data_IF_214057478690
#
_entry.id   IF_214057478690
#
_cell.length_a   1.000
_cell.length_b   1.000
_cell.length_c   1.000
_cell.angle_alpha   90.00
_cell.angle_beta   90.00
_cell.angle_gamma   90.00
#
_symmetry.space_group_name_H-M   'P 1'
#
loop_
_entity.id
_entity.type
_entity.pdbx_description
1 polymer ?
#
# COMPACT_ATOMS: atom_id res chain seq x y z
N UNK A 1 10.48 -7.00 16.04
CA UNK A 1 9.49 -6.95 14.99
C UNK A 1 9.60 -7.57 13.68
N UNK A 2 8.77 -8.08 13.01
CA UNK A 2 8.60 -8.21 11.55
C UNK A 2 8.15 -7.18 10.59
N UNK A 3 8.75 -6.60 9.75
CA UNK A 3 8.65 -5.30 9.10
C UNK A 3 9.27 -5.87 7.70
N UNK A 4 8.87 -5.02 6.58
CA UNK A 4 8.56 -5.05 5.28
C UNK A 4 9.46 -3.53 4.42
N UNK A 5 10.12 -4.20 3.44
CA UNK A 5 10.62 -2.28 2.68
C UNK A 5 11.00 -2.77 1.03
N UNK A 6 10.22 -2.24 0.16
CA UNK A 6 10.59 -2.58 -1.22
C UNK A 6 11.70 -1.64 -1.29
N UNK A 7 12.58 -2.64 -2.43
CA UNK A 7 13.74 -1.39 -3.06
C UNK A 7 13.66 -2.32 -4.20
N UNK A 8 14.67 -0.92 -5.90
CA UNK A 8 15.61 -1.54 -6.75
C UNK A 8 15.84 -3.10 -6.49
N UNK A 9 16.10 -3.52 -7.85
CA UNK A 9 17.15 -4.98 -8.03
C UNK A 9 18.00 -4.48 -8.20
N UNK A 10 18.62 -3.48 -8.69
CA UNK A 10 19.63 -2.91 -8.69
C UNK A 10 20.67 -2.35 -7.38
N UNK A 11 20.21 -2.13 -6.58
CA UNK A 11 20.39 -1.80 -4.94
C UNK A 11 20.42 -3.19 -4.71
N UNK A 12 20.08 -3.98 -4.91
CA UNK A 12 20.13 -5.37 -3.40
C UNK A 12 21.30 -5.82 -3.32
N UNK A 13 22.34 -6.03 -4.24
CA UNK A 13 24.11 -6.45 -3.88
C UNK A 13 24.46 -5.35 -2.82
N UNK A 14 24.03 -4.23 -3.55
CA UNK A 14 24.30 -2.94 -2.01
C UNK A 14 24.33 -3.20 -1.05
N UNK A 15 22.55 -3.50 -0.25
CA UNK A 15 22.03 -3.66 0.54
C UNK A 15 22.20 -4.79 1.11
N UNK A 16 22.50 -6.35 0.62
CA UNK A 16 23.22 -7.10 0.79
C UNK A 16 24.55 -7.33 1.97
N UNK A 17 25.32 -5.98 1.54
CA UNK A 17 26.53 -5.76 1.98
C UNK A 17 26.22 -4.14 3.20
N UNK A 18 25.76 -4.00 2.90
CA UNK A 18 26.06 -2.19 3.59
C UNK A 18 24.55 -2.11 4.66
N UNK A 19 23.73 -3.23 4.02
CA UNK A 19 22.34 -2.58 5.35
C UNK A 19 21.11 -1.67 4.07
N UNK A 20 20.20 -1.60 4.82
CA UNK A 20 19.46 -0.25 4.21
C UNK A 20 19.87 0.94 5.31
N UNK A 21 20.31 1.97 4.54
CA UNK A 21 20.82 3.08 4.78
C UNK A 21 20.12 4.00 4.37
N UNK A 22 20.04 5.58 5.30
CA UNK A 22 18.69 5.89 5.05
C UNK A 22 19.44 7.08 4.26
N UNK A 23 18.28 7.88 3.49
CA UNK A 23 18.31 8.56 2.42
C UNK A 23 19.70 9.69 2.73
N UNK A 24 19.95 10.13 3.79
CA UNK A 24 20.92 11.32 4.47
C UNK A 24 22.56 10.27 3.78
N UNK A 25 22.33 9.00 3.94
CA UNK A 25 24.08 8.21 3.85
C UNK A 25 23.89 7.72 2.51
N UNK A 26 22.28 7.39 1.69
CA UNK A 26 22.84 6.73 0.11
C UNK A 26 23.34 7.74 -1.00
N UNK A 27 22.11 9.08 -0.67
CA UNK A 27 21.85 10.20 -1.45
C UNK A 27 21.35 9.99 -2.38
N UNK A 28 20.52 8.45 -1.83
CA UNK A 28 19.37 7.87 -3.55
C UNK A 28 18.33 8.58 -3.72
N UNK A 29 18.41 10.17 -3.71
CA UNK A 29 17.21 11.09 -3.80
C UNK A 29 16.76 10.97 -4.88
N UNK A 30 15.78 10.13 -5.46
CA UNK A 30 15.13 9.89 -6.65
C UNK A 30 13.48 10.81 -6.90
N UNK A 31 13.05 10.93 -5.71
CA UNK A 31 12.03 12.06 -5.46
C UNK A 31 12.14 13.25 -7.14
N UNK A 32 10.87 13.58 -7.90
CA UNK A 32 11.68 14.35 -8.36
C UNK A 32 10.94 15.94 -7.26
N UNK A 33 12.09 17.26 -7.70
CA UNK A 33 12.01 18.36 -6.92
C UNK A 33 10.39 18.71 -6.59
N UNK A 34 10.17 18.74 -5.05
CA UNK A 34 8.83 19.04 -5.14
C UNK A 34 7.72 17.93 -4.88
N UNK A 35 8.29 16.81 -4.48
CA UNK A 35 6.93 15.66 -4.59
C UNK A 35 7.19 14.98 -3.32
N UNK A 36 8.69 15.36 -3.09
CA UNK A 36 8.62 14.25 -1.49
C UNK A 36 7.71 15.53 0.06
N UNK A 37 7.17 14.15 0.56
CA UNK A 37 6.64 14.93 1.62
C UNK A 37 7.22 15.22 2.64
N UNK A 38 7.29 16.51 3.69
CA UNK A 38 8.59 16.81 4.59
C UNK A 38 9.08 15.63 5.33
N UNK A 39 9.38 14.84 5.18
CA UNK A 39 9.80 13.07 5.64
C UNK A 39 11.60 12.98 6.23
N UNK A 40 11.90 12.93 7.25
CA UNK A 40 13.06 12.56 7.24
C UNK A 40 13.86 11.93 6.51
N UNK A 41 15.07 12.33 6.30
CA UNK A 41 16.21 11.97 5.08
C UNK A 41 17.14 10.70 6.18
N UNK A 42 17.26 11.17 7.31
CA UNK A 42 18.08 10.44 8.34
C UNK A 42 17.75 8.82 8.53
N UNK A 43 16.49 8.25 8.21
CA UNK A 43 16.24 7.32 8.91
C UNK A 43 15.47 6.44 7.65
N UNK A 44 15.36 4.86 7.50
CA UNK A 44 14.57 3.88 6.54
C UNK A 44 13.62 3.80 7.13
N UNK A 45 12.84 3.97 6.41
CA UNK A 45 11.29 3.58 6.32
C UNK A 45 10.60 2.20 6.30
N UNK A 46 10.17 1.26 7.04
CA UNK A 46 9.64 0.37 7.15
C UNK A 46 8.18 0.10 6.86
N UNK A 47 7.55 -0.62 6.46
CA UNK A 47 6.07 -1.04 6.79
C UNK A 47 6.00 -2.20 7.25
N UNK A 48 4.27 -2.32 7.77
CA UNK A 48 3.77 -3.09 7.98
C UNK A 48 2.28 -3.24 7.35
N UNK A 49 1.88 -4.17 6.54
CA UNK A 49 0.78 -4.91 6.05
C UNK A 49 -0.29 -4.61 6.86
N UNK A 50 -1.42 -3.98 6.56
CA UNK A 50 -2.99 -3.83 7.47
C UNK A 50 -3.94 -4.33 6.56
N UNK A 51 -3.71 -5.17 5.09
CA UNK A 51 -4.17 -5.36 4.14
C UNK A 51 -3.54 -6.44 3.92
N UNK A 52 -4.71 -7.24 2.50
CA UNK A 52 -3.81 -7.86 1.79
C UNK A 52 -2.95 -7.81 1.07
N UNK A 53 -2.40 -6.09 0.57
CA UNK A 53 -1.56 -4.97 -0.15
C UNK A 53 -0.26 -5.40 0.80
N UNK A 54 0.44 -5.53 0.59
CA UNK A 54 2.09 -6.01 0.91
C UNK A 54 3.26 -5.65 0.24
N UNK A 55 2.58 -5.25 -0.87
CA UNK A 55 3.87 -4.43 -1.46
C UNK A 55 3.84 -3.08 -1.97
N UNK A 56 4.75 -2.60 -2.17
CA UNK A 56 4.38 -0.59 -2.32
C UNK A 56 5.79 -1.00 -3.85
N UNK A 57 4.53 -1.16 -5.32
CA UNK A 57 5.48 -1.35 -6.61
C UNK A 57 6.12 -0.21 -6.56
N UNK A 58 5.95 0.95 -5.84
CA UNK A 58 7.05 2.66 -6.97
C UNK A 58 7.99 2.40 -6.24
N UNK A 59 8.46 1.78 -4.80
CA UNK A 59 10.06 1.39 -4.72
C UNK A 59 11.00 0.83 -4.80
N UNK A 60 10.23 -0.25 -5.51
CA UNK A 60 10.79 -1.44 -6.71
C UNK A 60 10.21 -3.27 -6.37
N UNK A 61 11.04 -3.83 -7.19
CA UNK A 61 10.53 -5.08 -7.21
C UNK A 61 10.81 -6.27 -6.19
N UNK A 62 11.69 -5.76 -5.54
CA UNK A 62 12.27 -6.55 -4.36
C UNK A 62 11.54 -6.10 -3.21
N UNK A 63 11.08 -7.15 -2.28
CA UNK A 63 10.49 -7.23 -1.17
C UNK A 63 11.04 -7.75 -0.05
N UNK A 64 11.85 -6.83 0.48
CA UNK A 64 12.65 -7.72 2.06
C UNK A 64 11.82 -7.85 3.13
N UNK A 65 11.83 -8.44 3.93
CA UNK A 65 11.64 -9.23 4.85
C UNK A 65 12.15 -8.66 6.32
N UNK A 66 12.43 -8.03 6.97
CA UNK A 66 13.54 -7.94 7.86
C UNK A 66 12.67 -7.76 9.55
N UNK A 67 13.79 -8.09 10.23
CA UNK A 67 13.34 -8.30 11.97
C UNK A 67 14.26 -7.56 12.52
N UNK A 68 13.66 -6.41 13.25
CA UNK A 68 14.50 -4.93 14.01
C UNK A 68 13.36 -4.41 14.52
N UNK A 69 13.94 -3.23 15.72
CA UNK A 69 13.12 -3.01 16.57
C UNK A 69 13.28 -1.81 16.26
N UNK A 70 12.15 -0.99 16.02
CA UNK A 70 11.23 0.45 15.32
C UNK A 70 10.56 0.60 15.70
N UNK A 71 10.57 2.26 15.63
CA UNK A 71 9.18 3.30 16.65
C UNK A 71 8.60 3.74 15.14
N UNK A 72 7.53 3.36 15.45
CA UNK A 72 5.74 3.79 14.70
C UNK A 72 6.38 5.35 14.15
N UNK A 73 5.81 5.32 13.03
CA UNK A 73 5.61 7.04 12.16
C UNK A 73 4.29 7.00 11.79
N UNK A 74 4.15 8.49 12.57
CA UNK A 74 2.66 8.64 12.37
C UNK A 74 2.47 9.19 10.82
N UNK A 75 1.76 8.94 10.01
CA UNK A 75 1.12 9.18 8.29
C UNK A 75 0.38 10.14 8.57
N UNK A 76 0.58 10.94 8.03
CA UNK A 76 -0.51 12.03 7.43
C UNK A 76 -1.64 11.61 7.12
N UNK A 77 -2.74 12.21 7.58
CA UNK A 77 -4.40 11.67 7.28
C UNK A 77 -4.67 11.63 5.85
N UNK A 78 -4.18 12.87 5.19
CA UNK A 78 -4.56 12.49 4.08
C UNK A 78 -3.63 12.29 3.01
N UNK A 79 -2.66 11.09 2.97
CA UNK A 79 -1.40 10.72 3.06
C UNK A 79 -2.36 9.08 2.06
N UNK A 80 -2.44 9.07 0.61
CA UNK A 80 -3.03 8.05 -0.21
C UNK A 80 -2.92 6.72 0.08
N UNK A 81 -1.45 6.64 1.20
CA UNK A 81 -1.66 4.99 1.68
C UNK A 81 -1.93 4.72 3.00
N UNK A 82 -2.27 6.25 3.40
CA UNK A 82 -2.80 5.72 4.98
C UNK A 82 -4.35 4.79 5.35
N UNK A 83 -4.10 3.94 6.15
CA UNK A 83 -4.80 2.79 6.06
C UNK A 83 -4.31 1.56 5.39
N UNK A 84 -3.45 1.71 4.36
CA UNK A 84 -3.02 0.06 3.90
C UNK A 84 -2.21 0.00 4.62
N UNK A 85 -1.31 0.52 5.29
CA UNK A 85 0.11 -0.37 5.82
C UNK A 85 0.03 0.86 7.08
N UNK A 86 1.03 0.35 8.30
CA UNK A 86 1.65 1.24 9.25
C UNK A 86 3.18 1.14 9.18
N UNK A 87 3.20 2.47 8.82
CA UNK A 87 4.48 2.90 9.07
C UNK A 87 5.71 2.86 10.03
N UNK A 88 6.71 2.22 9.50
CA UNK A 88 7.94 2.87 10.72
C UNK A 88 9.40 2.97 10.71
N UNK A 89 9.79 3.62 11.65
CA UNK A 89 11.45 4.03 11.39
C UNK A 89 12.83 3.18 12.21
N UNK A 90 13.65 3.27 11.39
CA UNK A 90 14.64 2.96 11.84
C UNK A 90 16.02 4.16 11.91
N UNK A 91 17.09 4.28 12.25
CA UNK A 91 17.97 4.83 11.82
C UNK A 91 18.82 3.94 10.17
N UNK A 92 19.36 2.61 10.57
CA UNK A 92 19.97 1.68 9.63
C UNK A 92 19.01 0.32 9.44
N UNK A 93 18.97 -0.63 8.77
CA UNK A 93 18.69 -1.95 9.23
C UNK A 93 20.45 -2.26 8.71
N UNK A 94 20.99 -3.51 9.23
CA UNK A 94 21.83 -4.04 9.07
C UNK A 94 21.98 -5.48 8.31
N UNK A 95 22.76 -6.08 7.46
CA UNK A 95 22.56 -6.55 6.52
C UNK A 95 21.81 -8.04 7.33
N UNK A 96 22.59 -9.11 8.60
CA UNK A 96 21.93 -9.64 9.11
C UNK A 96 20.66 -9.87 9.66
N UNK A 97 20.02 -8.47 9.62
CA UNK A 97 18.33 -8.24 10.19
C UNK A 97 17.61 -8.25 8.80
N UNK A 98 17.72 -8.47 7.48
CA UNK A 98 17.26 -9.47 6.18
C UNK A 98 16.67 -10.24 6.73
N UNK A 99 15.82 -10.59 6.47
CA UNK A 99 15.42 -12.62 6.58
C UNK A 99 15.12 -13.09 5.70
N UNK A 100 13.89 -12.13 4.35
CA UNK A 100 14.20 -12.42 3.49
C UNK A 100 14.22 -12.33 2.57
N UNK A 101 14.11 -12.36 1.04
CA UNK A 101 14.49 -11.56 -0.38
C UNK A 101 13.30 -11.97 -1.35
N UNK A 102 12.37 -11.19 -1.52
CA UNK A 102 11.27 -11.88 -2.13
C UNK A 102 11.08 -11.45 -3.59
N UNK A 103 10.77 -11.71 -4.82
CA UNK A 103 11.35 -11.65 -5.95
C UNK A 103 9.90 -12.03 -6.84
N UNK A 104 9.19 -11.49 -7.26
CA UNK A 104 7.79 -12.43 -8.10
C UNK A 104 8.37 -12.75 -9.10
N UNK A 105 8.19 -14.18 -9.02
CA UNK A 105 8.62 -15.31 -10.20
C UNK A 105 8.67 -15.40 -11.45
N UNK A 106 7.54 -14.23 -11.79
CA UNK A 106 7.68 -14.01 -13.49
C UNK A 106 9.08 -13.04 -13.99
N UNK A 107 9.61 -12.53 -13.22
CA UNK A 107 10.86 -11.45 -13.02
C UNK A 107 12.40 -12.84 -12.99
N UNK A 108 12.15 -13.70 -12.49
CA UNK A 108 13.21 -14.67 -12.22
C UNK A 108 14.49 -14.55 -13.66
N UNK A 109 13.87 -14.31 -14.57
CA UNK A 109 14.76 -14.64 -15.60
C UNK A 109 15.60 -13.18 -15.73
N UNK A 110 15.02 -12.12 -15.69
CA UNK A 110 15.33 -10.75 -15.88
C UNK A 110 16.74 -9.98 -14.07
N UNK A 111 16.27 -10.65 -13.87
CA UNK A 111 16.74 -10.57 -12.15
C UNK A 111 18.68 -11.25 -12.30
N UNK A 112 18.73 -11.84 -13.32
CA UNK A 112 19.93 -12.22 -13.29
C UNK A 112 20.71 -11.46 -14.04
N UNK A 113 20.38 -10.30 -14.70
CA UNK A 113 21.01 -9.05 -15.58
C UNK A 113 21.85 -8.71 -13.91
N UNK A 114 21.07 -8.24 -13.31
CA UNK A 114 21.56 -7.66 -12.25
C UNK A 114 22.35 -8.19 -10.73
N UNK A 115 21.73 -9.73 -10.82
CA UNK A 115 21.91 -10.44 -9.55
C UNK A 115 23.04 -11.23 -9.77
N UNK A 116 24.17 -11.34 -8.80
CA UNK A 116 24.90 -12.72 -8.88
C UNK A 116 24.45 -13.68 -8.54
N UNK A 117 25.07 -14.83 -8.87
CA UNK A 117 24.87 -16.51 -8.54
C UNK A 117 24.18 -16.58 -6.72
N UNK A 118 25.29 -16.02 -6.46
CA UNK A 118 25.06 -15.97 -5.06
C UNK A 118 23.69 -15.11 -4.57
N UNK A 119 23.88 -13.94 -4.89
CA UNK A 119 22.66 -13.13 -4.63
C UNK A 119 20.63 -14.35 -5.04
N UNK A 120 20.97 -14.48 -5.96
CA UNK A 120 20.09 -15.00 -6.63
C UNK A 120 19.85 -16.95 -6.14
N UNK A 121 20.58 -17.30 -5.10
CA UNK A 121 20.40 -18.48 -4.51
C UNK A 121 19.49 -18.20 -2.75
N UNK A 122 19.73 -17.07 -2.35
CA UNK A 122 19.02 -15.86 -1.10
C UNK A 122 17.75 -15.44 -1.86
N UNK A 123 17.30 -15.30 -2.93
CA UNK A 123 16.03 -14.89 -3.37
C UNK A 123 15.09 -16.39 -3.11
N UNK A 124 14.24 -15.70 -2.43
CA UNK A 124 12.77 -16.60 -2.77
C UNK A 124 12.02 -15.83 -4.25
N UNK A 125 11.68 -16.75 -4.81
CA UNK A 125 10.61 -15.89 -6.35
C UNK A 125 9.59 -16.68 -5.98
N UNK A 126 8.72 -15.98 -5.76
CA UNK A 126 7.40 -16.12 -5.06
C UNK A 126 6.04 -15.59 -5.96
N UNK A 127 4.79 -16.31 -6.07
CA UNK A 127 3.82 -15.96 -6.76
C UNK A 127 3.39 -14.44 -6.74
N UNK A 128 2.70 -14.07 -7.94
CA UNK A 128 2.10 -12.47 -7.94
C UNK A 128 0.76 -12.89 -8.33
N UNK A 129 -0.43 -12.20 -7.82
CA UNK A 129 -1.46 -11.36 -8.26
C UNK A 129 -0.90 -9.54 -8.15
N UNK A 130 -2.01 -9.26 -9.11
CA UNK A 130 -2.27 -7.64 -9.69
C UNK A 130 -3.33 -7.52 -10.14
N UNK A 131 -3.82 -6.25 -10.07
CA UNK A 131 -4.55 -5.49 -10.54
C UNK A 131 -4.54 -4.84 -11.39
N UNK A 132 -4.85 -4.60 -12.53
CA UNK A 132 -5.05 -3.19 -13.80
C UNK A 132 -6.34 -2.25 -13.75
N UNK A 133 -5.89 -1.22 -13.75
CA UNK A 133 -6.84 0.23 -13.91
C UNK A 133 -7.20 0.29 -15.17
N UNK A 134 -8.20 -0.37 -15.78
CA UNK A 134 -9.01 -0.09 -16.72
C UNK A 134 -9.72 1.04 -15.94
N UNK A 135 -11.48 0.72 -16.77
CA UNK A 135 -12.52 1.68 -16.26
C UNK A 135 -12.67 1.59 -14.62
N UNK A 136 -12.06 0.17 -14.39
CA UNK A 136 -12.22 -0.22 -12.89
C UNK A 136 -10.73 -1.09 -12.39
N UNK A 137 -11.28 -1.16 -11.45
CA UNK A 137 -9.56 -2.03 -10.98
C UNK A 137 -10.49 -3.60 -11.13
N UNK A 138 -9.57 -4.37 -12.39
CA UNK A 138 -9.85 -5.87 -12.51
C UNK A 138 -8.63 -6.57 -11.98
N UNK A 139 -8.61 -7.96 -11.28
CA UNK A 139 -7.66 -9.13 -11.47
C UNK A 139 -6.82 -8.77 -13.20
N UNK A 140 -5.57 -8.69 -13.23
CA UNK A 140 -4.62 -9.00 -14.26
C UNK A 140 -4.47 -10.56 -14.41
N UNK A 141 -4.92 -10.81 -15.55
CA UNK A 141 -4.96 -12.42 -16.54
C UNK A 141 -3.84 -12.42 -16.34
N UNK A 142 -3.52 -14.10 -16.24
CA UNK A 142 -2.14 -14.68 -16.40
C UNK A 142 -1.16 -13.94 -17.62
N UNK A 143 -1.96 -14.50 -18.63
CA UNK A 143 -1.70 -13.80 -20.37
C UNK A 143 -1.10 -12.43 -20.06
N UNK A 144 -1.41 -11.94 -19.78
CA UNK A 144 -1.01 -10.24 -19.14
C UNK A 144 0.54 -9.94 -18.42
N UNK A 145 -0.04 -10.86 -17.03
CA UNK A 145 1.56 -11.07 -16.77
C UNK A 145 2.63 -11.78 -17.23
N UNK A 146 2.26 -12.51 -17.96
CA UNK A 146 3.47 -13.17 -19.09
C UNK A 146 4.18 -12.22 -19.69
N UNK A 147 3.17 -11.43 -20.23
CA UNK A 147 3.22 -10.35 -21.40
C UNK A 147 4.28 -9.26 -20.30
N UNK A 148 3.50 -8.92 -19.52
CA UNK A 148 4.28 -7.88 -18.82
C UNK A 148 5.43 -8.36 -18.17
N UNK A 149 6.37 -9.60 -17.70
CA UNK A 149 7.10 -9.83 -17.48
C UNK A 149 8.50 -9.54 -18.72
N UNK A 150 7.79 -9.95 -19.75
CA UNK A 150 8.41 -9.70 -21.04
C UNK A 150 9.19 -7.98 -21.32
N UNK A 151 7.73 -7.45 -20.76
CA UNK A 151 7.84 -5.74 -21.51
C UNK A 151 8.48 -4.70 -20.42
N UNK A 152 8.35 -4.88 -19.14
CA UNK A 152 7.88 -4.23 -17.89
C UNK A 152 9.72 -3.67 -17.64
N UNK A 153 10.34 -2.90 -17.25
CA UNK A 153 11.18 -2.36 -16.63
C UNK A 153 11.57 -3.10 -15.31
N UNK A 154 12.45 -3.58 -14.58
CA UNK A 154 12.31 -3.93 -13.30
C UNK A 154 13.45 -3.45 -12.59
N UNK A 155 13.81 -2.23 -12.86
CA UNK A 155 15.00 -1.22 -12.60
C UNK A 155 14.23 -0.13 -12.57
N UNK A 156 14.63 0.96 -11.44
CA UNK A 156 14.26 2.40 -12.11
C UNK A 156 15.07 2.97 -13.26
N UNK A 157 16.05 1.87 -13.51
CA UNK A 157 17.11 2.43 -14.88
C UNK A 157 16.31 2.14 -16.15
N UNK A 158 15.28 1.13 -15.99
CA UNK A 158 14.37 0.41 -17.49
C UNK A 158 12.89 0.95 -18.02
N UNK A 159 12.78 1.69 -17.23
CA UNK A 159 11.68 2.71 -16.90
C UNK A 159 10.59 2.17 -15.92
N UNK A 160 8.96 2.84 -15.77
CA UNK A 160 8.82 2.59 -14.13
C UNK A 160 8.43 1.18 -13.81
N UNK A 161 8.99 1.02 -12.56
CA UNK A 161 8.40 -0.76 -12.08
C UNK A 161 6.87 -0.95 -12.64
N UNK A 162 6.81 -1.89 -12.65
CA UNK A 162 5.22 -2.31 -12.86
C UNK A 162 4.56 -1.62 -14.12
N UNK A 163 5.20 -0.31 -14.92
CA UNK A 163 4.54 -0.47 -16.28
C UNK A 163 5.10 -1.17 -17.63
N UNK A 164 4.45 -1.79 -18.39
CA UNK A 164 4.27 -2.65 -19.77
C UNK A 164 3.85 -2.34 -20.95
N UNK A 165 3.69 -2.91 -21.86
CA UNK A 165 2.87 -2.84 -22.83
C UNK A 165 2.21 -3.84 -23.57
N UNK A 166 0.71 -3.48 -23.90
CA UNK A 166 -0.11 -4.65 -24.42
C UNK A 166 0.24 -4.91 -25.43
N UNK A 167 -1.08 -5.76 -26.45
CA UNK A 167 -0.67 -6.01 -27.67
C UNK A 167 -0.54 -5.04 -28.72
N UNK A 168 -1.59 -4.22 -28.33
CA UNK A 168 -1.87 -2.88 -29.22
C UNK A 168 -0.56 -1.75 -29.00
N UNK A 169 0.14 -2.09 -28.15
CA UNK A 169 1.07 -1.21 -27.86
C UNK A 169 0.58 -0.14 -26.75
N UNK A 170 -0.35 -0.03 -26.48
CA UNK A 170 -1.17 0.74 -24.66
C UNK A 170 -0.02 0.29 -24.14
N UNK A 171 0.29 1.40 -23.10
CA UNK A 171 0.77 1.54 -21.70
C UNK A 171 -0.22 1.02 -20.77
N UNK A 172 0.09 0.09 -20.03
CA UNK A 172 -0.35 -0.40 -19.09
C UNK A 172 0.25 -0.17 -17.46
N UNK A 173 -0.18 -0.15 -16.14
CA UNK A 173 0.39 -0.19 -15.37
C UNK A 173 -0.02 -1.26 -14.42
N UNK A 174 0.23 -2.53 -13.76
CA UNK A 174 -0.17 -3.27 -12.55
C UNK A 174 -0.36 -2.19 -11.30
N UNK A 175 -1.23 -2.35 -10.60
CA UNK A 175 -1.06 -1.76 -9.32
C UNK A 175 -2.19 -2.66 -8.44
N UNK A 176 -2.15 -2.63 -7.28
CA UNK A 176 -2.31 -3.76 -5.85
C UNK A 176 -1.87 -4.91 -6.11
N UNK A 177 -0.53 -4.74 -6.34
CA UNK A 177 0.70 -5.84 -6.63
C UNK A 177 0.39 -6.97 -5.07
N UNK A 178 0.36 -7.63 -4.98
CA UNK A 178 0.69 -9.15 -4.17
C UNK A 178 1.56 -9.84 -4.30
N UNK A 179 2.30 -9.93 -2.92
CA UNK A 179 3.22 -11.22 -3.65
C UNK A 179 3.60 -12.13 -2.30
N UNK A 180 3.40 -13.61 -3.45
CA UNK A 180 3.22 -14.83 -2.51
C UNK A 180 1.87 -15.02 -2.07
N UNK A 181 1.45 -16.01 -1.26
CA UNK A 181 0.21 -16.32 -0.26
C UNK A 181 0.84 -15.68 1.30
N UNK A 182 0.50 -14.19 1.36
CA UNK A 182 0.40 -13.48 2.09
C UNK A 182 -0.81 -13.73 2.80
N UNK A 183 -1.57 -14.90 3.18
CA UNK A 183 -2.98 -14.92 4.12
C UNK A 183 -2.48 -15.60 5.22
N UNK A 184 -2.16 -15.02 6.57
CA UNK A 184 -2.96 -15.29 7.41
C UNK A 184 -3.21 -13.28 8.39
N UNK A 185 -3.94 -12.26 7.95
CA UNK A 185 -4.50 -11.37 8.37
C UNK A 185 -5.11 -12.25 9.76
N UNK A 186 -4.73 -11.97 10.59
CA UNK A 186 -5.32 -12.44 11.92
C UNK A 186 -6.65 -12.13 11.56
N UNK A 187 -7.65 -13.02 11.50
CA UNK A 187 -8.96 -12.72 10.86
C UNK A 187 -8.76 -11.46 11.54
N UNK A 188 -10.03 -10.27 10.69
CA UNK A 188 -10.10 -8.85 11.83
C UNK A 188 -11.61 -9.43 12.07
N UNK A 189 -11.47 -10.18 13.64
CA UNK A 189 -12.52 -10.61 14.19
C UNK A 189 -13.53 -9.04 14.30
N UNK A 190 -15.00 -8.94 13.10
CA UNK A 190 -15.20 -7.82 13.33
C UNK A 190 -15.44 -7.37 14.74
N UNK A 191 -14.78 -5.99 14.48
CA UNK A 191 -15.01 -5.41 15.78
C UNK A 191 -16.10 -4.54 15.97
N UNK A 192 -17.37 -5.04 16.47
CA UNK A 192 -18.42 -4.62 16.90
C UNK A 192 -18.31 -2.90 16.42
N UNK A 193 -18.93 -2.86 15.65
CA UNK A 193 -18.45 -0.99 15.19
C UNK A 193 -19.08 0.10 16.27
N UNK A 194 -18.22 0.39 16.76
CA UNK A 194 -18.37 1.00 18.39
C UNK A 194 -18.97 2.77 18.11
N UNK A 195 -20.13 2.64 17.14
CA UNK A 195 -20.87 3.50 17.19
C UNK A 195 -20.61 5.10 17.42
N UNK A 196 -20.65 5.09 19.01
CA UNK A 196 -20.39 6.00 19.85
C UNK A 196 -18.63 7.10 19.47
N UNK A 197 -17.93 5.82 18.86
CA UNK A 197 -16.36 5.61 18.60
C UNK A 197 -16.09 6.92 17.08
N UNK A 198 -16.84 6.17 16.44
CA UNK A 198 -16.89 6.77 15.07
C UNK A 198 -17.68 7.78 14.90
N UNK A 199 -18.66 7.91 15.73
CA UNK A 199 -19.46 9.75 16.10
C UNK A 199 -18.40 10.86 16.02
N UNK A 200 -17.55 10.42 17.11
CA UNK A 200 -16.75 11.12 17.69
C UNK A 200 -15.58 11.51 16.75
N UNK A 201 -15.14 10.59 15.78
CA UNK A 201 -14.12 10.57 15.37
C UNK A 201 -14.71 11.29 13.75
N UNK A 202 -15.91 11.51 13.33
CA UNK A 202 -16.87 11.83 12.34
C UNK A 202 -17.02 13.70 13.28
N UNK A 203 -17.47 13.88 13.86
CA UNK A 203 -17.27 15.11 14.60
C UNK A 203 -16.29 15.80 15.13
N UNK A 204 -14.96 15.50 15.27
CA UNK A 204 -13.97 15.94 15.73
C UNK A 204 -13.36 16.36 13.92
N UNK A 205 -13.60 15.60 12.74
CA UNK A 205 -13.47 16.20 11.44
C UNK A 205 -14.23 16.80 10.95
N UNK A 206 -15.47 17.03 11.32
CA UNK A 206 -16.35 17.97 10.76
C UNK A 206 -16.33 19.96 11.77
N UNK A 207 -15.74 20.14 12.38
CA UNK A 207 -15.12 21.15 13.18
C UNK A 207 -14.16 21.71 11.72
N UNK A 208 -14.54 21.97 10.89
CA UNK A 208 -13.75 23.57 10.06
C UNK A 208 -13.60 23.05 8.41
N UNK A 209 -14.10 21.83 8.44
CA UNK A 209 -13.35 21.53 6.80
C UNK A 209 -15.01 21.36 5.90
N UNK A 210 -14.65 21.39 4.14
CA UNK A 210 -15.58 20.95 3.58
C UNK A 210 -16.26 19.36 4.01
N UNK A 211 -17.51 19.23 3.82
CA UNK A 211 -18.30 17.99 3.92
C UNK A 211 -18.37 16.66 3.03
N UNK A 212 -17.15 17.17 2.05
CA UNK A 212 -16.51 16.34 0.85
C UNK A 212 -15.39 15.28 1.54
N UNK A 213 -14.69 16.18 2.10
CA UNK A 213 -13.95 15.80 2.78
C UNK A 213 -13.60 14.90 4.22
N UNK A 214 -14.98 14.98 5.30
CA UNK A 214 -15.70 14.44 6.31
C UNK A 214 -15.95 13.02 5.84
N UNK A 215 -17.07 12.87 4.33
CA UNK A 215 -17.54 11.78 3.95
C UNK A 215 -16.19 11.01 3.42
N UNK A 216 -14.86 11.43 3.10
CA UNK A 216 -13.68 10.51 2.72
C UNK A 216 -13.11 10.05 3.80
N UNK A 217 -13.10 10.65 5.33
CA UNK A 217 -12.80 9.98 6.26
C UNK A 217 -13.76 8.76 7.08
N UNK A 218 -14.75 9.09 6.86
CA UNK A 218 -15.77 7.66 7.17
C UNK A 218 -16.05 6.86 6.31
N UNK A 219 -16.13 7.06 4.72
CA UNK A 219 -15.92 6.03 3.92
C UNK A 219 -14.18 5.17 4.50
N UNK A 220 -13.81 5.56 4.19
CA UNK A 220 -12.29 4.88 5.13
C UNK A 220 -12.21 4.37 6.32
N UNK A 221 -13.10 4.83 7.29
CA UNK A 221 -13.12 4.28 8.66
C UNK A 221 -14.19 3.15 8.29
N UNK A 222 -14.93 3.16 7.58
CA UNK A 222 -15.92 1.89 7.46
C UNK A 222 -15.29 0.87 6.46
N UNK A 223 -14.67 1.21 5.54
CA UNK A 223 -13.68 0.03 4.63
C UNK A 223 -12.79 -0.61 5.58
N UNK A 224 -12.12 0.41 6.44
CA UNK A 224 -10.94 -0.54 7.09
C UNK A 224 -11.77 -1.46 8.36
N UNK A 225 -12.84 -1.22 8.03
CA UNK A 225 -13.50 -1.95 9.30
C UNK A 225 -14.43 -3.59 8.53
N UNK A 226 -14.06 -3.47 7.13
CA UNK A 226 -14.52 -4.52 6.75
C UNK A 226 -16.22 -4.06 5.96
N UNK A 227 -16.26 -2.79 5.53
CA UNK A 227 -17.86 -2.16 5.04
C UNK A 227 -17.65 -2.49 3.92
N UNK A 228 -17.89 -3.11 2.59
CA UNK A 228 -17.14 -2.69 1.58
C UNK A 228 -18.51 -2.09 0.26
N UNK A 229 -19.36 -2.28 0.89
CA UNK A 229 -20.71 -1.47 -0.15
C UNK A 229 -21.17 -0.31 0.71
N UNK A 230 -20.17 0.73 0.43
CA UNK A 230 -20.66 2.25 0.71
C UNK A 230 -21.48 2.83 0.31
N UNK A 231 -22.45 3.76 0.30
CA UNK A 231 -22.99 5.06 -0.67
C UNK A 231 -23.67 6.34 0.36
N UNK A 232 -23.51 7.08 -0.61
CA UNK A 232 -24.32 8.43 0.06
C UNK A 232 -25.07 9.23 -0.88
N UNK A 233 -26.23 9.45 -0.02
CA UNK A 233 -26.59 10.50 -0.55
C UNK A 233 -26.67 11.93 0.28
N UNK A 234 -26.63 12.96 -0.33
CA UNK A 234 -26.19 14.78 -0.29
C UNK A 234 -28.02 15.05 -0.97
N UNK A 235 -28.49 15.56 0.78
CA UNK A 235 -29.83 16.53 0.57
C UNK A 235 -29.19 18.02 1.43
N UNK A 236 -28.92 18.77 0.49
CA UNK A 236 -28.83 20.26 1.14
C UNK A 236 -27.84 20.40 1.37
N UNK A 237 -27.54 20.89 2.97
CA UNK A 237 -26.68 21.20 3.79
C UNK A 237 -26.28 19.44 4.79
N UNK A 238 -26.68 18.41 4.23
CA UNK A 238 -27.04 17.27 4.95
C UNK A 238 -26.43 15.77 4.22
N UNK A 239 -25.98 15.46 4.50
CA UNK A 239 -25.49 13.99 3.93
C UNK A 239 -25.87 12.66 4.55
N UNK A 240 -26.01 11.76 4.00
CA UNK A 240 -26.79 10.36 4.84
C UNK A 240 -25.34 9.61 4.20
N UNK A 241 -24.93 8.48 5.15
CA UNK A 241 -24.11 7.42 4.86
C UNK A 241 -24.87 5.99 4.89
N UNK A 242 -24.87 4.88 3.75
CA UNK A 242 -25.55 3.79 3.76
C UNK A 242 -24.68 2.54 3.82
N UNK A 243 -24.65 1.66 4.60
CA UNK A 243 -23.90 0.48 3.95
C UNK A 243 -24.73 -1.06 3.77
N UNK A 244 -24.64 -1.86 3.03
CA UNK A 244 -25.35 -2.54 2.26
C UNK A 244 -24.65 -4.36 3.30
N UNK A 245 -25.38 -4.95 4.01
CA UNK A 245 -24.94 -6.10 4.12
C UNK A 245 -26.10 -6.95 3.51
N UNK A 246 -25.62 -7.93 3.17
CA UNK A 246 -26.67 -9.11 1.96
C UNK A 246 -28.41 -8.66 1.77
N UNK A 247 -28.06 -7.17 0.71
CA UNK A 247 -28.59 -6.57 0.14
C UNK A 247 -29.81 -6.15 0.64
N UNK A 248 -29.25 -5.45 2.36
CA UNK A 248 -30.09 -4.69 2.98
C UNK A 248 -29.33 -3.54 2.95
N UNK A 249 -29.85 -2.15 2.83
CA UNK A 249 -29.81 -1.11 3.11
C UNK A 249 -29.78 -0.47 4.59
N UNK A 250 -28.74 0.09 5.33
CA UNK A 250 -28.76 0.37 6.59
C UNK A 250 -28.15 2.00 6.50
N UNK A 251 -28.85 2.96 7.18
CA UNK A 251 -28.31 3.81 7.24
C UNK A 251 -27.61 4.39 8.66
N UNK A 252 -26.39 4.50 8.25
CA UNK A 252 -25.49 4.24 9.53
C UNK A 252 -25.70 6.03 10.15
N UNK A 253 -25.43 7.15 9.21
CA UNK A 253 -25.33 8.50 9.77
C UNK A 253 -25.90 9.24 8.85
N UNK A 254 -26.38 10.16 9.43
CA UNK A 254 -27.01 11.47 8.92
C UNK A 254 -26.11 12.64 9.71
N UNK A 255 -25.92 13.17 9.23
CA UNK A 255 -24.76 14.48 9.20
C UNK A 255 -24.78 15.38 8.08
N UNK A 256 -25.06 16.82 9.31
CA UNK A 256 -25.01 18.23 9.43
C UNK A 256 -24.17 18.76 9.45
N UNK A 257 -24.09 20.59 8.96
CA UNK A 257 -22.88 21.50 9.26
C UNK A 257 -22.24 21.22 10.87
N UNK A 258 -23.43 20.76 12.05
CA UNK A 258 -23.24 20.89 13.29
C UNK A 258 -23.55 19.51 13.95
N UNK A 259 -24.28 18.47 13.25
CA UNK A 259 -24.26 17.17 14.32
C UNK A 259 -24.12 16.12 13.26
N UNK A 260 -24.08 14.88 14.08
CA UNK A 260 -23.52 13.63 13.26
C UNK A 260 -24.63 12.67 13.48
N UNK A 261 -25.50 12.17 13.58
CA UNK A 261 -26.64 11.36 14.17
C UNK A 261 -26.52 10.11 13.39
N UNK A 262 -26.79 9.32 14.23
CA UNK A 262 -27.11 7.61 13.88
C UNK A 262 -28.59 7.44 13.72
N UNK A 263 -28.91 6.88 12.54
CA UNK A 263 -30.06 6.58 12.13
C UNK A 263 -30.41 5.37 12.53
N UNK A 264 -30.82 4.59 13.32
CA UNK A 264 -30.82 3.27 13.69
C UNK A 264 -32.26 2.63 12.87
N UNK A 265 -32.00 1.51 11.55
CA UNK A 265 -33.29 1.00 10.99
C UNK A 265 -32.48 -0.37 10.82
#
# INVERSE_FOLDING_TARGET
>A
MKLYHNCDVADLEKILKEGLQPLSVTKNDRWESNSRGNNSTDVVYLFKPISELNSFPLYGIVLLEVEVEATRNEMASNDKYYGIYEEFVVPEVRPEKIKKIMIPAIFAEKTKKYLSQETLKKVEFVAMTAKILEDTKIEAAEELLERFAKTCGISLEEERYFTGVKKNRQIISLCDVVYGDFVKIEEKKSQAINFAELQKEVLKNLEGEDVRKAFFFIKKGLENRGCEEISVSFEKETFSVYFYDNNYQYNILRVNSQTAEFIEK
#
